data_IF_636109171758
#
_entry.id   IF_636109171758
#
_cell.length_a   1.000
_cell.length_b   1.000
_cell.length_c   1.000
_cell.angle_alpha   90.00
_cell.angle_beta   90.00
_cell.angle_gamma   90.00
#
_symmetry.space_group_name_H-M   'P 1'
#
loop_
_entity.id
_entity.type
_entity.pdbx_description
1 polymer ?
#
# COMPACT_ATOMS: atom_id res chain seq x y z
N UNK A 1 -21.13 -1.18 7.17
CA UNK A 1 -21.59 -1.47 8.28
C UNK A 1 -21.57 -0.33 9.49
N UNK A 2 -22.13 -0.78 10.20
CA UNK A 2 -22.96 -0.03 11.60
C UNK A 2 -21.53 0.27 12.61
N UNK A 3 -21.19 1.52 12.98
CA UNK A 3 -20.45 1.76 14.23
C UNK A 3 -20.34 0.71 14.99
N UNK A 4 -22.14 0.80 15.75
CA UNK A 4 -22.01 -0.09 16.83
C UNK A 4 -21.90 -1.38 16.64
N UNK A 5 -22.17 -2.50 15.79
CA UNK A 5 -21.85 -3.47 15.10
C UNK A 5 -20.04 -3.64 15.86
N UNK A 6 -19.46 -2.87 14.87
CA UNK A 6 -17.55 -2.88 15.61
C UNK A 6 -17.65 -2.57 16.67
N UNK A 7 -18.25 -1.94 17.63
CA UNK A 7 -18.27 -2.06 18.91
C UNK A 7 -18.20 -2.88 20.03
N UNK A 8 -19.57 -3.23 19.07
CA UNK A 8 -20.15 -4.83 20.21
C UNK A 8 -18.85 -6.09 19.64
N UNK A 9 -18.73 -5.48 18.91
CA UNK A 9 -17.37 -7.37 18.19
C UNK A 9 -15.68 -7.07 18.43
N UNK A 10 -15.65 -5.52 19.01
CA UNK A 10 -14.41 -5.29 19.18
C UNK A 10 -14.26 -5.63 21.42
N UNK A 11 -12.53 -6.17 20.71
CA UNK A 11 -11.78 -6.81 22.65
C UNK A 11 -12.66 -5.79 23.38
N UNK A 12 -13.13 -5.92 24.52
CA UNK A 12 -13.59 -5.11 25.67
C UNK A 12 -12.59 -4.91 26.08
N UNK A 13 -11.36 -5.03 26.11
CA UNK A 13 -9.87 -4.26 26.83
C UNK A 13 -9.57 -3.13 25.63
N UNK A 14 -10.01 -3.29 24.55
CA UNK A 14 -9.93 -1.92 23.28
C UNK A 14 -11.12 -1.47 23.05
N UNK A 15 -12.00 -1.68 23.30
CA UNK A 15 -13.69 -0.58 23.79
C UNK A 15 -13.31 0.36 24.25
N UNK A 16 -12.83 -0.18 25.94
CA UNK A 16 -12.56 0.54 26.89
C UNK A 16 -11.58 1.65 26.65
N UNK A 17 -10.39 1.26 26.24
CA UNK A 17 -9.20 2.40 25.52
C UNK A 17 -9.75 3.22 24.97
N UNK A 18 -10.50 3.23 23.91
CA UNK A 18 -11.02 3.31 22.90
C UNK A 18 -12.13 4.83 23.66
N UNK A 19 -12.81 4.38 24.14
CA UNK A 19 -13.73 5.05 25.32
C UNK A 19 -13.29 6.27 26.16
N UNK A 20 -11.81 5.67 26.90
CA UNK A 20 -11.45 6.83 27.59
C UNK A 20 -10.42 7.56 26.84
N UNK A 21 -10.48 7.55 25.44
CA UNK A 21 -10.12 8.70 24.68
C UNK A 21 -8.45 8.47 24.04
N UNK A 22 -8.30 7.33 23.90
CA UNK A 22 -6.93 7.05 22.92
C UNK A 22 -7.87 6.49 21.65
N UNK A 23 -6.85 6.73 20.19
CA UNK A 23 -7.01 7.14 18.71
C UNK A 23 -6.12 5.37 18.69
N UNK A 24 -7.07 5.17 17.46
CA UNK A 24 -5.67 4.36 16.47
C UNK A 24 -4.60 5.08 15.70
N UNK A 25 -3.75 5.12 16.16
CA UNK A 25 -2.30 5.73 15.18
C UNK A 25 -1.51 5.13 14.36
N UNK A 26 -1.32 5.07 13.39
CA UNK A 26 0.00 4.72 12.46
C UNK A 26 1.16 4.94 12.98
N UNK A 27 2.62 3.78 12.53
CA UNK A 27 3.82 4.57 13.04
C UNK A 27 4.77 3.45 11.98
N UNK A 28 5.28 4.19 11.11
CA UNK A 28 6.77 3.39 10.44
C UNK A 28 7.75 2.96 11.33
N UNK A 29 8.17 1.83 11.10
CA UNK A 29 9.36 1.52 11.75
C UNK A 29 10.29 0.47 10.68
N UNK A 30 11.21 0.65 10.62
CA UNK A 30 12.72 -0.08 9.68
C UNK A 30 13.63 -1.17 10.59
N UNK A 31 14.02 -1.67 10.10
CA UNK A 31 14.85 -2.59 10.53
C UNK A 31 16.16 -3.44 9.65
N UNK A 32 17.80 -3.61 9.91
CA UNK A 32 18.74 -4.41 9.03
C UNK A 32 17.38 -5.65 8.84
N UNK A 33 17.77 -6.04 7.39
CA UNK A 33 17.33 -6.92 7.10
C UNK A 33 18.39 -7.96 7.81
N UNK A 34 17.52 -9.21 8.02
CA UNK A 34 18.10 -10.55 8.93
C UNK A 34 19.55 -11.07 8.26
N UNK A 35 21.08 -11.16 8.48
CA UNK A 35 21.82 -11.18 7.27
C UNK A 35 22.61 -12.64 7.98
N UNK A 36 22.41 -13.25 9.40
CA UNK A 36 23.27 -13.89 10.08
C UNK A 36 22.56 -15.68 9.68
N UNK A 37 23.61 -16.60 9.42
CA UNK A 37 22.96 -18.03 9.06
C UNK A 37 22.41 -18.41 10.26
N UNK A 38 21.23 -18.92 9.21
CA UNK A 38 20.10 -19.70 9.71
C UNK A 38 18.81 -18.41 10.35
N UNK A 39 19.12 -17.32 9.97
CA UNK A 39 18.10 -16.25 10.00
C UNK A 39 17.16 -16.49 9.01
N UNK A 40 15.76 -16.10 9.32
CA UNK A 40 14.41 -16.23 8.28
C UNK A 40 14.40 -15.29 7.47
N UNK A 41 14.80 -14.56 6.61
CA UNK A 41 14.71 -13.33 5.96
C UNK A 41 13.33 -12.88 5.50
N UNK A 42 12.61 -13.60 5.83
CA UNK A 42 10.84 -12.80 6.13
C UNK A 42 10.71 -12.04 7.71
N UNK A 43 9.94 -11.07 7.39
CA UNK A 43 9.85 -10.26 8.69
C UNK A 43 9.20 -10.79 9.73
N UNK A 44 8.45 -11.74 9.95
CA UNK A 44 7.49 -12.18 10.76
C UNK A 44 8.28 -13.13 11.75
N UNK A 45 9.61 -13.17 11.43
CA UNK A 45 10.53 -14.20 12.14
C UNK A 45 11.74 -13.44 12.28
N UNK A 46 12.52 -12.36 12.14
CA UNK A 46 13.30 -11.42 12.83
C UNK A 46 12.84 -10.98 14.02
N UNK A 47 14.61 -11.41 14.86
CA UNK A 47 14.86 -11.61 16.44
C UNK A 47 14.58 -9.82 16.72
N UNK A 48 15.05 -9.47 16.04
CA UNK A 48 15.74 -8.00 16.66
C UNK A 48 14.81 -6.89 16.09
N UNK A 49 14.30 -5.85 17.41
CA UNK A 49 13.06 -4.62 17.21
C UNK A 49 13.28 -4.00 15.94
N UNK A 50 12.43 -3.47 15.66
CA UNK A 50 12.13 -2.16 14.37
C UNK A 50 12.46 -1.11 15.15
N UNK A 51 12.95 -0.12 14.87
CA UNK A 51 12.68 1.28 15.30
C UNK A 51 12.05 2.22 15.11
N UNK A 52 11.13 3.04 15.09
CA UNK A 52 10.40 3.88 14.75
C UNK A 52 10.77 5.08 14.04
N UNK A 53 10.48 5.29 12.61
CA UNK A 53 10.71 6.92 12.20
C UNK A 53 10.50 7.66 12.69
N UNK A 54 11.23 8.83 12.95
CA UNK A 54 10.55 10.07 13.32
C UNK A 54 9.18 10.35 12.44
N UNK A 55 8.51 10.41 13.85
CA UNK A 55 6.60 11.59 13.11
C UNK A 55 7.07 13.05 12.64
N UNK A 56 5.92 13.32 12.77
CA UNK A 56 6.10 14.87 13.00
C UNK A 56 4.43 14.98 13.71
N UNK A 57 4.40 15.93 14.83
CA UNK A 57 3.29 16.72 15.58
C UNK A 57 2.03 16.70 14.64
N UNK A 58 0.85 16.26 15.16
CA UNK A 58 -0.61 16.55 14.34
C UNK A 58 -0.60 15.29 12.99
N UNK A 59 0.92 14.79 12.98
CA UNK A 59 0.99 13.58 11.72
C UNK A 59 1.11 12.25 12.45
N UNK A 60 0.63 11.24 11.94
CA UNK A 60 0.77 9.82 11.23
C UNK A 60 1.36 9.47 10.46
N UNK A 61 2.03 8.27 10.17
CA UNK A 61 2.62 7.83 8.80
C UNK A 61 2.30 6.38 8.39
N UNK A 62 1.95 5.97 7.55
CA UNK A 62 1.83 5.16 7.05
C UNK A 62 2.17 4.35 5.75
N UNK A 63 1.68 3.25 5.11
CA UNK A 63 1.65 2.63 3.97
C UNK A 63 3.13 3.00 3.26
N UNK A 64 4.40 2.58 3.84
CA UNK A 64 5.57 2.98 3.84
C UNK A 64 5.95 1.66 2.74
N UNK A 65 6.46 2.31 1.39
CA UNK A 65 6.72 2.24 -0.12
C UNK A 65 8.21 2.53 -0.25
N UNK A 66 9.37 1.83 -0.58
CA UNK A 66 10.51 2.13 -0.67
C UNK A 66 10.62 2.35 -2.37
N UNK A 67 11.28 2.97 -2.68
CA UNK A 67 11.85 3.59 -4.38
C UNK A 67 13.05 4.15 -4.05
N UNK A 68 13.88 2.94 -4.80
CA UNK A 68 15.56 3.52 -5.08
C UNK A 68 15.70 4.20 -6.22
N UNK A 69 16.32 5.56 -6.33
CA UNK A 69 16.69 6.50 -7.21
C UNK A 69 18.29 6.81 -6.94
N UNK A 70 19.38 6.51 -8.38
CA UNK A 70 20.60 7.59 -8.38
C UNK A 70 21.36 6.81 -6.86
N UNK A 71 20.94 5.27 -6.87
CA UNK A 71 21.86 5.02 -5.92
C UNK A 71 21.30 4.97 -4.47
N UNK A 72 20.64 6.24 -4.37
CA UNK A 72 19.81 6.14 -2.90
C UNK A 72 18.36 5.77 -2.40
N UNK A 73 17.76 5.64 -1.09
CA UNK A 73 16.52 5.10 -0.74
C UNK A 73 15.97 5.72 -0.34
N UNK A 74 14.50 5.92 -1.04
CA UNK A 74 13.37 7.02 -0.65
C UNK A 74 12.30 6.20 -0.30
N UNK A 75 11.58 6.81 0.79
CA UNK A 75 10.67 6.19 1.59
C UNK A 75 9.24 7.32 1.34
N UNK A 76 8.41 6.53 0.64
CA UNK A 76 6.68 7.00 0.04
C UNK A 76 6.37 6.72 1.18
N UNK A 77 5.51 7.73 1.75
CA UNK A 77 4.31 6.98 2.93
C UNK A 77 3.16 8.11 2.28
N UNK A 78 1.69 7.34 3.29
CA UNK A 78 0.65 8.48 3.49
C UNK A 78 1.45 9.20 4.86
N UNK A 79 1.01 10.09 4.87
CA UNK A 79 0.85 11.01 5.68
C UNK A 79 -0.30 11.14 6.26
N UNK A 80 -0.68 11.08 7.60
CA UNK A 80 -2.29 11.62 7.60
C UNK A 80 -2.09 13.01 8.85
N UNK A 81 -2.39 14.18 8.02
CA UNK A 81 -3.62 15.50 8.87
C UNK A 81 -4.45 15.05 9.95
N UNK A 82 -3.58 14.84 11.45
CA UNK A 82 -5.06 15.08 12.23
C UNK A 82 -6.11 15.99 12.93
N UNK A 83 -5.75 16.92 12.00
CA UNK A 83 -6.37 18.01 11.97
C UNK A 83 -7.61 18.57 11.04
N UNK A 84 -7.12 18.15 9.64
CA UNK A 84 -7.64 17.81 8.44
C UNK A 84 -8.29 16.46 8.23
N UNK A 85 -8.09 15.36 8.60
CA UNK A 85 -8.82 14.24 8.87
C UNK A 85 -8.20 13.56 7.10
N UNK A 86 -7.48 14.06 6.39
CA UNK A 86 -6.66 14.21 5.10
C UNK A 86 -5.55 14.02 4.68
N UNK A 87 -5.01 12.00 4.19
CA UNK A 87 -3.95 11.69 4.06
C UNK A 87 -3.48 12.27 2.30
N UNK A 88 -1.98 12.78 2.81
CA UNK A 88 -1.17 12.83 1.10
C UNK A 88 0.20 12.36 1.32
N UNK A 89 0.45 12.35 0.05
CA UNK A 89 1.69 11.08 0.21
C UNK A 89 2.97 12.66 0.45
N UNK A 90 4.08 11.98 1.48
CA UNK A 90 5.15 12.13 1.96
C UNK A 90 6.36 11.77 1.79
N UNK A 91 7.72 12.36 1.28
CA UNK A 91 8.82 11.30 1.12
C UNK A 91 10.10 11.42 1.60
N UNK A 92 10.54 11.05 2.28
CA UNK A 92 11.96 11.23 2.70
C UNK A 92 12.95 10.29 2.29
N UNK A 93 14.44 10.63 2.75
CA UNK A 93 15.10 9.57 2.26
C UNK A 93 15.54 9.03 3.56
N UNK A 94 16.05 7.72 3.05
CA UNK A 94 16.06 6.52 3.96
C UNK A 94 17.76 6.23 4.31
N UNK A 95 18.56 6.25 5.16
CA UNK A 95 19.87 6.30 5.39
C UNK A 95 20.24 4.77 5.69
N UNK A 96 21.10 4.15 5.43
CA UNK A 96 21.71 2.61 5.09
C UNK A 96 21.42 2.54 6.56
N UNK A 97 21.76 3.35 7.60
CA UNK A 97 21.78 2.98 9.33
C UNK A 97 19.87 3.08 9.72
N UNK A 98 19.21 3.15 8.92
CA UNK A 98 17.54 3.46 9.33
C UNK A 98 16.99 4.74 9.45
N UNK A 99 18.39 5.66 9.64
CA UNK A 99 17.26 7.08 9.97
C UNK A 99 17.09 7.46 8.91
N UNK A 100 15.94 8.45 9.16
CA UNK A 100 15.91 9.28 7.43
C UNK A 100 15.85 10.50 7.76
N UNK A 101 15.66 11.09 6.31
CA UNK A 101 15.94 13.05 6.60
C UNK A 101 14.79 13.41 6.11
N UNK A 102 14.57 14.69 6.95
CA UNK A 102 13.07 14.68 7.00
C UNK A 102 11.74 15.01 5.96
N UNK A 103 10.26 14.40 6.19
CA UNK A 103 9.48 14.76 5.28
C UNK A 103 9.34 15.91 4.63
N UNK A 104 9.28 15.62 3.12
CA UNK A 104 8.22 16.52 2.24
C UNK A 104 7.20 16.33 1.56
N UNK A 105 6.50 17.23 1.36
CA UNK A 105 5.33 16.60 0.59
C UNK A 105 5.64 16.46 -1.03
N UNK A 106 5.08 15.21 -1.30
CA UNK A 106 5.48 14.34 -2.37
C UNK A 106 4.16 14.66 -3.77
N UNK A 107 2.82 14.24 -3.28
CA UNK A 107 1.82 14.83 -3.45
C UNK A 107 0.47 14.60 -2.72
N UNK A 108 -0.23 16.26 -3.22
CA UNK A 108 -1.81 16.45 -2.31
C UNK A 108 -2.50 16.86 -3.40
N UNK A 109 -3.73 15.83 -2.97
CA UNK A 109 -5.13 16.32 -3.58
C UNK A 109 -6.16 17.11 -2.89
N UNK A 110 -7.15 17.37 -3.31
CA UNK A 110 -8.19 17.61 -2.45
C UNK A 110 -9.02 16.46 -1.68
N UNK A 111 -8.85 15.16 -2.17
CA UNK A 111 -9.25 13.90 -1.68
C UNK A 111 -8.10 13.43 -0.87
N UNK A 112 -8.34 12.06 0.51
CA UNK A 112 -7.42 11.47 0.78
C UNK A 112 -6.44 10.37 -0.16
N UNK A 113 -5.08 10.49 0.04
CA UNK A 113 -4.40 9.87 -0.74
C UNK A 113 -3.59 8.73 0.44
N UNK A 114 -3.44 7.20 0.16
CA UNK A 114 -2.61 6.46 0.91
C UNK A 114 -1.76 5.72 -0.38
N UNK A 115 -0.89 4.60 0.06
CA UNK A 115 0.02 3.46 -0.58
C UNK A 115 0.58 4.00 -2.17
N UNK A 116 1.43 4.83 -1.68
CA UNK A 116 2.14 5.50 -2.77
C UNK A 116 3.25 4.53 -3.81
N UNK A 117 2.18 3.44 -5.02
CA UNK A 117 3.26 2.78 -5.62
C UNK A 117 4.18 3.74 -6.57
N UNK A 118 5.62 4.04 -6.32
CA UNK A 118 6.69 4.34 -7.67
C UNK A 118 7.14 3.32 -8.03
N UNK A 119 7.41 3.82 -9.37
CA UNK A 119 8.42 3.01 -10.48
C UNK A 119 8.75 3.60 -11.32
N UNK A 120 9.56 2.78 -12.03
CA UNK A 120 10.21 3.43 -13.32
C UNK A 120 9.54 2.71 -14.12
N UNK A 121 9.47 3.22 -15.50
CA UNK A 121 8.39 2.80 -16.79
C UNK A 121 8.93 3.69 -18.03
N UNK A 122 9.48 2.82 -19.01
CA UNK A 122 9.86 3.55 -20.46
C UNK A 122 11.07 4.56 -20.00
N UNK A 123 11.89 5.03 -19.45
CA UNK A 123 12.83 5.55 -18.98
C UNK A 123 12.10 7.29 -17.98
N UNK A 124 10.91 7.04 -17.43
CA UNK A 124 10.20 7.96 -16.73
C UNK A 124 9.78 7.44 -15.20
N UNK A 125 10.05 7.95 -14.18
CA UNK A 125 9.42 7.53 -13.11
C UNK A 125 8.11 8.07 -12.46
N UNK A 126 7.27 6.96 -12.09
CA UNK A 126 5.70 7.03 -12.39
C UNK A 126 5.01 6.99 -10.77
N UNK A 127 4.03 7.57 -10.13
CA UNK A 127 3.58 6.98 -8.76
C UNK A 127 1.50 6.48 -9.34
N UNK A 128 1.74 5.28 -8.91
CA UNK A 128 0.09 5.16 -8.65
C UNK A 128 -0.46 4.91 -7.13
N UNK A 129 -0.99 6.17 -6.86
CA UNK A 129 -1.39 6.11 -4.95
C UNK A 129 -3.00 5.31 -4.99
N UNK A 130 -3.08 5.11 -4.14
CA UNK A 130 -4.63 4.77 -3.55
C UNK A 130 -5.68 6.18 -3.68
N UNK A 131 -6.19 6.02 -4.58
CA UNK A 131 -7.28 7.19 -4.83
C UNK A 131 -8.65 6.36 -4.73
N UNK A 132 -8.91 5.62 -3.92
CA UNK A 132 -10.32 4.73 -3.81
C UNK A 132 -11.32 5.44 -3.43
N UNK A 133 -11.25 6.77 -2.91
CA UNK A 133 -12.09 7.46 -2.44
C UNK A 133 -12.85 8.35 -3.06
N UNK A 134 -11.62 8.84 -4.85
CA UNK A 134 -12.28 9.01 -5.47
C UNK A 134 -13.40 7.95 -7.02
N UNK A 135 -13.27 7.31 -6.84
CA UNK A 135 -13.51 6.30 -7.58
C UNK A 135 -12.55 5.39 -8.96
N UNK A 136 -11.71 6.02 -8.45
CA UNK A 136 -10.47 6.03 -9.59
C UNK A 136 -9.07 5.34 -9.51
N UNK A 137 -8.20 4.89 -10.66
CA UNK A 137 -7.31 4.76 -10.85
C UNK A 137 -6.41 5.83 -11.08
N UNK A 138 -5.54 6.74 -10.73
CA UNK A 138 -4.66 7.82 -11.12
C UNK A 138 -2.94 7.03 -11.45
N UNK A 139 -3.07 7.69 -12.73
CA UNK A 139 -1.75 7.57 -13.20
C UNK A 139 -0.73 9.15 -13.10
N UNK A 140 0.28 8.75 -12.14
CA UNK A 140 1.24 10.32 -12.17
C UNK A 140 2.49 10.39 -12.63
N UNK A 141 3.29 11.37 -13.37
CA UNK A 141 4.70 11.20 -13.77
C UNK A 141 5.23 12.36 -12.91
N UNK A 142 6.18 11.94 -12.45
CA UNK A 142 7.44 12.95 -11.66
C UNK A 142 7.70 14.12 -12.71
N UNK A 143 7.95 15.09 -12.67
CA UNK A 143 8.30 15.95 -13.14
C UNK A 143 9.98 16.35 -12.68
N UNK A 144 9.72 16.54 -11.57
CA UNK A 144 10.82 17.47 -10.70
C UNK A 144 10.85 16.01 -9.41
N UNK A 145 11.54 15.47 -9.40
CA UNK A 145 12.09 14.59 -8.37
C UNK A 145 12.65 15.06 -6.98
N UNK A 146 11.83 14.72 -5.79
CA UNK A 146 11.08 14.10 -5.60
C UNK A 146 9.93 14.09 -5.42
N UNK A 147 9.72 15.70 -5.27
CA UNK A 147 8.08 16.30 -4.86
C UNK A 147 7.62 17.09 -5.81
N UNK A 148 7.82 16.67 -7.01
CA UNK A 148 6.70 17.49 -8.43
C UNK A 148 6.02 16.07 -9.27
N UNK A 149 4.70 16.20 -9.27
CA UNK A 149 4.31 15.26 -10.40
C UNK A 149 3.12 15.81 -10.76
N UNK A 150 2.91 15.66 -12.42
CA UNK A 150 1.82 15.95 -12.81
C UNK A 150 0.74 14.39 -13.20
N UNK A 151 -0.37 14.68 -12.74
CA UNK A 151 -1.38 13.58 -13.30
C UNK A 151 -1.62 13.68 -14.73
N UNK A 152 -1.24 12.57 -15.15
CA UNK A 152 -1.22 11.79 -16.90
C UNK A 152 -2.06 11.49 -17.19
N UNK A 153 -3.10 10.86 -16.58
CA UNK A 153 -4.28 9.91 -16.47
C UNK A 153 -5.45 9.82 -15.57
N UNK A 154 -6.38 10.25 -15.35
CA UNK A 154 -7.50 9.45 -14.44
C UNK A 154 -8.86 8.67 -14.93
N UNK A 155 -8.55 7.37 -14.19
CA UNK A 155 -9.31 6.08 -14.89
C UNK A 155 -10.33 6.06 -14.19
N UNK A 156 -11.26 6.36 -14.49
CA UNK A 156 -12.62 6.16 -13.70
C UNK A 156 -13.31 4.41 -13.55
N UNK A 157 -13.41 4.16 -12.13
CA UNK A 157 -13.72 3.02 -11.77
C UNK A 157 -14.87 2.86 -11.29
N UNK A 158 -15.82 2.18 -11.20
CA UNK A 158 -17.37 2.04 -10.38
C UNK A 158 -16.61 0.61 -9.51
N UNK A 159 -16.20 1.47 -8.52
CA UNK A 159 -15.13 0.52 -7.72
C UNK A 159 -14.47 1.32 -6.15
N UNK A 160 -14.04 1.11 -5.40
CA UNK A 160 -13.14 1.48 -4.66
C UNK A 160 -11.83 0.77 -4.33
N UNK A 161 -10.62 1.07 -5.49
CA UNK A 161 -9.76 0.39 -5.26
C UNK A 161 -8.58 0.68 -4.82
N UNK A 162 -7.86 -0.34 -3.59
CA UNK A 162 -7.08 0.31 -2.81
C UNK A 162 -5.68 -0.70 -3.31
N UNK A 163 -4.37 -0.09 -2.51
CA UNK A 163 -3.71 -0.96 -2.41
C UNK A 163 -2.65 -1.80 -4.00
N UNK A 164 -3.37 -0.74 -4.91
CA UNK A 164 -2.48 -0.92 -6.39
C UNK A 164 -0.45 -1.38 -5.83
N UNK A 165 -0.56 -2.41 -6.42
CA UNK A 165 0.69 -2.91 -6.69
C UNK A 165 1.27 -3.40 -8.10
N UNK A 166 2.37 -3.26 -8.66
CA UNK A 166 3.06 -4.27 -10.04
C UNK A 166 3.19 -5.39 -9.46
N UNK A 167 2.43 -6.14 -10.37
CA UNK A 167 2.83 -7.25 -11.05
C UNK A 167 3.82 -8.06 -12.51
N UNK A 168 4.09 -7.27 -12.71
CA UNK A 168 4.80 -7.47 -14.40
C UNK A 168 4.93 -5.59 -14.80
N UNK A 169 6.01 -5.64 -15.74
CA UNK A 169 6.36 -4.43 -16.15
C UNK A 169 7.09 -4.98 -17.54
N UNK A 170 6.72 -5.00 -18.81
CA UNK A 170 7.32 -4.78 -19.73
C UNK A 170 7.56 -3.25 -20.66
N UNK A 171 7.92 -2.80 -21.75
CA UNK A 171 7.86 -1.66 -22.38
C UNK A 171 6.33 -1.23 -23.30
N UNK A 172 5.60 -2.57 -23.31
CA UNK A 172 4.60 -1.98 -23.99
C UNK A 172 3.50 -2.13 -23.24
N UNK A 173 2.94 -2.62 -21.78
CA UNK A 173 2.42 -2.53 -20.90
C UNK A 173 2.34 -2.92 -19.25
N UNK A 174 2.08 -2.47 -18.31
CA UNK A 174 2.13 -2.94 -17.07
C UNK A 174 1.11 -3.92 -16.53
N UNK A 175 0.78 -5.14 -15.76
CA UNK A 175 0.16 -5.70 -14.93
C UNK A 175 0.33 -5.26 -13.69
N UNK A 176 -1.04 -4.51 -13.64
CA UNK A 176 -1.55 -4.02 -12.41
C UNK A 176 -2.20 -4.77 -11.30
N UNK A 177 -2.15 -4.98 -9.90
CA UNK A 177 -2.71 -5.49 -9.31
C UNK A 177 -3.84 -5.15 -7.86
N UNK A 178 -4.98 -4.45 -7.89
CA UNK A 178 -5.21 -3.77 -7.01
C UNK A 178 -6.47 -4.35 -6.08
N UNK A 179 -6.86 -4.23 -4.48
CA UNK A 179 -7.79 -4.83 -3.92
C UNK A 179 -8.94 -3.56 -4.33
N UNK A 180 -10.11 -4.26 -4.74
CA UNK A 180 -11.30 -4.04 -4.38
C UNK A 180 -12.50 -4.05 -2.63
N UNK A 181 -12.38 -2.78 -2.10
CA UNK A 181 -13.10 -3.53 -1.29
C UNK A 181 -14.67 -3.88 -1.38
N UNK A 182 -15.77 -4.39 -0.42
CA UNK A 182 -17.08 -4.74 -0.69
C UNK A 182 -17.28 -3.20 -0.53
N UNK A 183 -18.74 -2.89 -0.82
CA UNK A 183 -19.28 -1.69 -0.48
C UNK A 183 -19.68 -1.37 0.20
N UNK A 184 -20.42 -2.77 0.69
CA UNK A 184 -21.32 -2.33 2.40
C UNK A 184 -20.61 -2.71 3.62
N UNK A 185 -19.37 -3.63 3.59
CA UNK A 185 -18.20 -3.93 4.10
C UNK A 185 -16.94 -4.17 3.52
N UNK A 186 -16.01 -2.98 3.56
CA UNK A 186 -14.53 -2.82 3.57
C UNK A 186 -13.33 -3.84 4.21
N UNK A 187 -14.24 -4.46 4.72
CA UNK A 187 -13.03 -5.68 5.38
C UNK A 187 -12.88 -6.57 4.64
N UNK A 188 -14.32 -6.81 3.41
CA UNK A 188 -14.43 -7.84 2.68
C UNK A 188 -13.24 -7.24 1.21
N UNK A 189 -12.65 -7.95 1.04
CA UNK A 189 -12.22 -7.45 -0.51
C UNK A 189 -12.18 -8.51 -1.70
N UNK A 190 -11.64 -8.03 -2.80
CA UNK A 190 -11.06 -9.38 -3.65
C UNK A 190 -10.20 -8.43 -4.58
N UNK A 191 -9.40 -9.45 -5.08
CA UNK A 191 -8.07 -8.66 -6.39
C UNK A 191 -8.87 -8.23 -7.82
N UNK A 192 -8.29 -7.64 -8.04
CA UNK A 192 -8.35 -6.78 -9.24
C UNK A 192 -7.74 -6.76 -10.14
N UNK A 193 -7.31 -7.46 -11.17
CA UNK A 193 -6.17 -6.96 -12.62
C UNK A 193 -6.36 -6.10 -13.76
N UNK A 194 -5.23 -5.44 -14.06
CA UNK A 194 -5.66 -4.66 -15.18
C UNK A 194 -4.33 -4.90 -15.62
N UNK A 195 -4.73 -4.75 -17.15
CA UNK A 195 -3.63 -4.04 -18.09
C UNK A 195 -3.58 -2.72 -18.06
N UNK A 196 -2.41 -1.72 -18.15
CA UNK A 196 -2.17 -0.85 -18.28
C UNK A 196 -1.36 -0.51 -19.52
N UNK A 197 -1.58 0.02 -20.64
CA UNK A 197 -0.95 0.33 -22.07
C UNK A 197 -0.90 1.29 -22.44
N UNK A 198 0.01 2.04 -23.44
CA UNK A 198 -0.29 2.99 -24.31
C UNK A 198 -1.51 2.80 -25.17
N UNK A 199 -2.80 3.72 -25.37
CA UNK A 199 -3.61 3.64 -26.55
C UNK A 199 -3.12 3.31 -27.73
N UNK A 200 -3.72 2.36 -28.42
CA UNK A 200 -3.55 1.71 -29.66
C UNK A 200 -4.04 2.78 -30.17
N UNK A 201 -3.44 3.71 -31.17
CA UNK A 201 -4.74 4.17 -32.16
C UNK A 201 -5.26 3.32 -33.08
N UNK A 202 -6.80 3.39 -33.18
CA UNK A 202 -7.68 2.20 -34.33
C UNK A 202 -6.75 2.27 -35.53
N UNK A 203 -6.91 1.23 -36.38
CA UNK A 203 -6.14 0.84 -38.20
C UNK A 203 -7.33 2.31 -38.54
N UNK A 204 -6.97 2.73 -39.77
CA UNK A 204 -7.40 3.31 -40.74
C UNK A 204 -8.75 2.66 -41.20
N UNK A 205 -9.86 3.44 -41.16
CA UNK A 205 -11.14 3.45 -41.83
C UNK A 205 -11.06 2.42 -42.47
N UNK A 206 -12.03 1.49 -43.09
CA UNK A 206 -12.47 1.01 -44.22
C UNK A 206 -13.23 2.19 -45.19
N UNK A 207 -13.21 1.94 -46.38
CA UNK A 207 -14.21 2.63 -47.42
C UNK A 207 -14.72 2.60 -46.52
N UNK A 208 -15.94 3.90 -46.14
CA UNK A 208 -17.25 3.97 -46.17
C UNK A 208 -17.58 3.76 -44.65
N UNK A 209 -16.63 3.51 -44.01
CA UNK A 209 -17.10 3.78 -42.24
C UNK A 209 -16.41 5.14 -41.25
N UNK A 210 -17.05 5.65 -40.79
CA UNK A 210 -16.64 6.59 -39.81
C UNK A 210 -15.55 5.84 -38.95
N UNK A 211 -14.40 6.75 -38.94
CA UNK A 211 -13.54 5.93 -37.62
C UNK A 211 -14.34 6.54 -36.52
N UNK A 212 -13.61 5.41 -35.14
CA UNK A 212 -14.36 5.56 -34.10
C UNK A 212 -13.24 7.26 -33.21
N UNK A 213 -14.23 7.74 -33.12
CA UNK A 213 -13.78 9.17 -32.16
C UNK A 213 -12.67 8.75 -31.44
N UNK A 214 -11.27 9.16 -31.31
CA UNK A 214 -9.88 9.34 -30.87
C UNK A 214 -10.44 9.55 -29.21
N UNK A 215 -9.99 8.81 -27.83
CA UNK A 215 -10.38 9.15 -27.00
C UNK A 215 -9.72 9.98 -26.24
N UNK A 216 -8.63 11.06 -27.00
CA UNK A 216 -7.33 11.50 -27.02
C UNK A 216 -6.46 11.59 -25.65
N UNK A 217 -6.93 10.21 -24.55
CA UNK A 217 -5.93 9.49 -23.79
C UNK A 217 -5.15 8.70 -24.11
N UNK A 218 -3.89 8.92 -23.45
CA UNK A 218 -2.49 8.67 -23.94
C UNK A 218 -2.22 7.09 -23.38
N UNK A 219 -3.14 6.56 -22.39
CA UNK A 219 -3.36 5.21 -21.75
C UNK A 219 -4.01 4.53 -22.34
N UNK A 220 -4.39 3.12 -22.25
CA UNK A 220 -6.20 2.48 -21.57
C UNK A 220 -6.11 1.93 -20.63
N UNK A 221 -6.77 1.33 -19.76
CA UNK A 221 -6.88 0.31 -18.43
C UNK A 221 -7.64 -0.71 -18.96
N UNK A 222 -7.43 -1.84 -19.19
CA UNK A 222 -7.98 -2.98 -19.48
C UNK A 222 -7.91 -3.78 -18.24
N UNK A 223 -8.99 -4.39 -17.93
CA UNK A 223 -9.61 -5.11 -16.93
C UNK A 223 -9.12 -6.74 -17.48
N UNK A 224 -8.37 -7.41 -16.45
CA UNK A 224 -8.24 -8.84 -16.98
C UNK A 224 -9.21 -9.77 -16.34
N UNK A 225 -10.21 -9.77 -17.55
CA UNK A 225 -11.71 -10.45 -17.27
C UNK A 225 -11.61 -12.11 -16.40
N UNK A 226 -10.50 -12.76 -17.32
CA UNK A 226 -10.27 -14.02 -17.14
C UNK A 226 -9.84 -14.21 -15.13
N UNK A 227 -8.72 -13.69 -14.91
CA UNK A 227 -8.31 -13.46 -14.03
C UNK A 227 -9.46 -12.51 -12.42
N UNK A 228 -10.21 -11.82 -13.00
CA UNK A 228 -11.11 -11.07 -12.09
C UNK A 228 -12.49 -12.05 -11.77
N UNK A 229 -12.70 -12.75 -12.99
CA UNK A 229 -13.70 -14.37 -12.92
C UNK A 229 -13.09 -15.18 -11.75
N UNK A 230 -11.83 -15.46 -11.90
CA UNK A 230 -11.24 -16.48 -10.76
C UNK A 230 -11.15 -15.89 -9.28
N UNK A 231 -11.13 -14.62 -9.16
CA UNK A 231 -10.82 -13.88 -7.84
C UNK A 231 -12.14 -12.85 -8.30
N UNK A 232 -13.84 -13.49 -8.15
CA UNK A 232 -15.01 -12.64 -7.73
C UNK A 232 -15.28 -12.62 -6.53
N UNK A 233 -14.65 -13.38 -6.10
CA UNK A 233 -14.93 -13.45 -4.22
C UNK A 233 -14.96 -12.54 -3.32
N UNK A 234 -15.67 -11.74 -2.27
CA UNK A 234 -14.52 -11.29 -1.59
C UNK A 234 -14.39 -12.12 -0.12
N UNK A 235 -12.80 -11.67 0.22
CA UNK A 235 -12.67 -13.09 1.62
C UNK A 235 -11.67 -11.25 2.37
N UNK A 236 -11.28 -12.22 3.54
CA UNK A 236 -10.42 -11.28 3.84
C UNK A 236 -8.83 -11.39 4.34
N UNK A 237 -8.75 -11.62 2.85
CA UNK A 237 -6.98 -12.13 2.86
C UNK A 237 -6.58 -11.54 1.84
N UNK A 238 -7.25 -11.01 0.91
CA UNK A 238 -7.24 -10.60 -0.74
C UNK A 238 -6.87 -9.24 -0.84
N UNK A 239 -6.15 -8.41 0.38
CA UNK A 239 -5.97 -6.99 0.46
C UNK A 239 -4.06 -6.94 0.34
N UNK A 240 -3.60 -6.39 -0.46
CA UNK A 240 -2.28 -6.38 -0.82
C UNK A 240 -1.83 -5.43 0.25
N UNK A 241 -0.80 -5.77 0.62
CA UNK A 241 0.88 -5.04 2.01
C UNK A 241 1.65 -4.45 1.33
N UNK A 242 2.11 -4.47 0.10
CA UNK A 242 3.21 -3.82 -0.46
C UNK A 242 4.04 -4.27 -1.25
N UNK A 243 4.55 -4.09 -2.44
CA UNK A 243 5.39 -4.98 -3.33
C UNK A 243 5.73 -6.38 -3.44
N UNK A 244 5.82 -6.59 -4.75
CA UNK A 244 6.44 -7.70 -4.77
C UNK A 244 7.65 -8.27 -4.62
N UNK A 245 8.50 -8.74 -3.79
CA UNK A 245 9.68 -9.12 -3.46
C UNK A 245 10.35 -10.35 -3.87
N UNK A 246 11.65 -10.38 -4.02
CA UNK A 246 11.94 -11.44 -4.53
C UNK A 246 12.69 -12.34 -3.02
N UNK A 247 12.76 -13.46 -2.71
CA UNK A 247 13.77 -14.15 -1.91
C UNK A 247 14.03 -15.78 -2.59
N UNK A 248 15.35 -15.64 -2.45
CA UNK A 248 15.95 -16.91 -3.28
C UNK A 248 15.50 -17.05 -4.87
N UNK A 249 14.97 -18.04 -4.79
CA UNK A 249 14.03 -18.22 -6.28
C UNK A 249 11.96 -17.87 -6.41
N UNK A 250 12.00 -17.46 -5.39
CA UNK A 250 10.63 -17.69 -4.70
C UNK A 250 9.74 -15.89 -5.49
N UNK A 251 9.20 -15.81 -5.52
CA UNK A 251 8.23 -14.43 -5.58
C UNK A 251 7.69 -14.32 -4.56
N UNK A 252 7.56 -13.31 -3.52
CA UNK A 252 6.87 -13.23 -1.83
C UNK A 252 6.14 -12.19 -2.30
N UNK A 253 4.44 -12.71 -1.86
CA UNK A 253 3.31 -11.63 -1.76
C UNK A 253 2.71 -11.22 -0.32
N UNK A 254 3.37 -9.94 0.30
CA UNK A 254 2.88 -9.57 1.45
C UNK A 254 1.30 -9.54 1.24
N UNK A 255 0.22 -9.54 2.13
CA UNK A 255 -1.26 -9.51 1.88
C UNK A 255 -1.65 -9.28 3.55
N UNK A 256 -2.37 -8.09 3.55
CA UNK A 256 -2.88 -7.63 4.72
C UNK A 256 -3.97 -8.57 5.14
N UNK A 257 -4.69 -9.36 6.33
CA UNK A 257 -5.58 -10.35 7.14
C UNK A 257 -6.18 -9.39 8.17
N UNK A 258 -7.84 -9.33 7.26
CA UNK A 258 -8.62 -8.94 8.03
C UNK A 258 -9.65 -10.26 8.98
N UNK A 259 -10.40 -9.20 9.63
CA UNK A 259 -11.69 -9.91 9.97
C UNK A 259 -12.76 -9.43 9.99
N UNK A 260 -13.72 -9.97 10.26
CA UNK A 260 -14.93 -9.81 10.13
C UNK A 260 -15.62 -8.25 10.79
N UNK A 261 -14.52 -7.83 11.76
CA UNK A 261 -14.52 -6.80 12.50
C UNK A 261 -13.62 -5.13 12.46
N UNK A 262 -12.33 -5.86 12.04
CA UNK A 262 -11.25 -5.32 12.28
C UNK A 262 -10.66 -5.41 10.97
N UNK A 263 -9.60 -4.45 10.05
CA UNK A 263 -8.77 -4.50 9.30
C UNK A 263 -7.58 -4.35 9.72
N UNK A 264 -6.32 -5.37 8.67
CA UNK A 264 -5.04 -5.10 8.68
C UNK A 264 -4.72 -5.77 10.23
N UNK A 265 -5.32 -7.07 10.65
CA UNK A 265 -4.71 -7.27 11.80
C UNK A 265 -3.78 -7.99 11.96
N UNK A 266 -3.02 -8.60 10.88
CA UNK A 266 -1.56 -9.00 10.37
C UNK A 266 -0.76 -8.88 9.63
N UNK A 267 0.18 -9.20 9.24
CA UNK A 267 0.40 -9.48 7.67
C UNK A 267 0.73 -11.28 7.26
N UNK A 268 0.26 -11.68 6.06
CA UNK A 268 0.20 -12.84 5.65
C UNK A 268 1.78 -12.79 4.40
N UNK A 269 2.59 -13.76 4.43
CA UNK A 269 3.79 -13.73 3.32
C UNK A 269 2.93 -15.45 2.48
N UNK A 270 2.84 -15.27 1.44
CA UNK A 270 2.79 -16.18 0.35
C UNK A 270 3.93 -16.14 -0.02
N UNK A 271 4.73 -17.06 -1.20
CA UNK A 271 5.26 -17.78 -2.33
C UNK A 271 4.04 -18.18 -3.44
N UNK A 272 4.60 -17.04 -4.48
CA UNK A 272 3.74 -17.26 -5.49
C UNK A 272 4.20 -17.95 -6.60
N UNK A 273 3.41 -18.83 -6.97
CA UNK A 273 3.74 -19.74 -8.39
C UNK A 273 2.82 -19.81 -9.33
N UNK A 274 3.12 -18.82 -10.46
CA UNK A 274 2.00 -18.45 -11.51
C UNK A 274 0.88 -18.18 -10.74
N UNK A 275 -0.55 -18.21 -11.15
CA UNK A 275 -1.42 -17.68 -10.33
C UNK A 275 -1.85 -18.20 -8.97
N UNK A 276 -1.52 -19.24 -8.46
CA UNK A 276 -1.02 -19.84 -6.84
C UNK A 276 -0.48 -18.72 -6.15
N UNK A 277 -1.03 -19.20 -4.56
CA UNK A 277 0.02 -18.59 -3.24
C UNK A 277 -0.24 -19.67 -2.73
N UNK A 278 1.19 -19.84 -1.98
CA UNK A 278 1.34 -21.01 -0.85
C UNK A 278 1.77 -19.75 0.52
N UNK A 279 1.04 -19.92 1.21
CA UNK A 279 1.61 -19.45 2.30
C UNK A 279 2.54 -19.88 3.34
N UNK A 280 3.47 -19.19 4.04
CA UNK A 280 4.73 -19.32 4.27
C UNK A 280 5.12 -18.53 5.67
N UNK A 281 4.49 -17.40 6.33
CA UNK A 281 4.56 -17.09 7.69
C UNK A 281 3.67 -16.16 7.68
N UNK A 282 3.21 -16.09 8.69
CA UNK A 282 2.54 -14.46 9.15
C UNK A 282 3.21 -13.34 10.22
N UNK A 283 3.07 -12.33 10.05
CA UNK A 283 3.66 -11.26 11.03
C UNK A 283 2.54 -10.62 11.80
N UNK A 284 2.11 -11.28 12.67
CA UNK A 284 1.21 -11.28 13.95
C UNK A 284 1.66 -9.64 14.85
N UNK A 285 0.97 -9.26 15.38
CA UNK A 285 1.35 -7.92 16.22
C UNK A 285 2.21 -8.28 17.32
N UNK A 286 1.84 -9.84 17.84
CA UNK A 286 2.10 -10.32 19.49
C UNK A 286 3.94 -10.77 19.13
N UNK A 287 4.20 -11.08 17.55
CA UNK A 287 5.44 -11.25 17.00
C UNK A 287 6.13 -10.24 16.42
N UNK A 288 5.77 -9.17 16.48
CA UNK A 288 6.54 -7.65 16.06
C UNK A 288 6.85 -7.04 17.33
N UNK A 289 8.31 -6.47 17.20
CA UNK A 289 8.52 -5.82 18.42
C UNK A 289 8.68 -4.28 17.89
N UNK A 290 8.79 -3.10 18.48
CA UNK A 290 9.13 -1.95 18.05
C UNK A 290 9.50 -1.26 18.78
N UNK A 291 10.55 -0.47 18.73
CA UNK A 291 11.25 0.18 19.80
C UNK A 291 10.44 1.44 20.62
N UNK A 292 10.34 1.48 21.93
CA UNK A 292 9.43 1.97 22.75
C UNK A 292 8.37 1.47 22.36
N UNK A 293 7.00 1.30 21.77
CA UNK A 293 5.77 0.58 21.86
C UNK A 293 5.82 -0.76 22.87
N UNK A 294 4.79 -0.39 23.32
CA UNK A 294 4.37 -1.87 24.28
C UNK A 294 3.75 -2.89 23.54
N UNK A 295 4.09 -3.73 23.00
CA UNK A 295 3.60 -5.17 21.89
C UNK A 295 1.87 -5.53 22.39
N UNK A 296 1.49 -5.09 23.79
CA UNK A 296 0.15 -5.20 24.21
C UNK A 296 -0.49 -3.73 23.29
N UNK A 297 -0.22 -2.82 23.00
CA UNK A 297 -0.48 -2.09 22.31
C UNK A 297 -0.93 -1.66 20.70
N UNK A 298 0.13 -2.72 20.54
CA UNK A 298 -0.10 -3.02 18.62
C UNK A 298 -1.17 -3.99 18.07
N UNK A 299 -2.39 -3.10 17.12
CA UNK A 299 -3.47 -3.60 17.05
C UNK A 299 -3.40 -4.40 15.56
N UNK A 300 -2.13 -3.78 15.10
CA UNK A 300 -2.11 -4.26 13.59
C UNK A 300 -0.79 -3.78 12.74
N UNK A 301 -0.72 -4.55 11.24
CA UNK A 301 0.40 -4.60 10.91
C UNK A 301 0.03 -4.17 9.36
N UNK A 302 0.18 -3.38 8.48
CA UNK A 302 -0.76 -3.09 7.61
C UNK A 302 0.09 -3.38 5.81
N UNK A 303 1.01 -2.67 6.15
CA UNK A 303 2.36 -2.42 4.73
C UNK A 303 3.38 -3.22 5.08
N UNK A 304 4.32 -3.26 4.42
CA UNK A 304 5.81 -4.40 4.33
C UNK A 304 6.35 -3.41 3.03
N UNK A 305 7.48 -3.28 3.28
CA UNK A 305 7.97 -3.13 1.86
C UNK A 305 9.99 -3.24 2.63
N UNK A 306 10.76 -4.05 1.25
CA UNK A 306 12.35 -4.07 1.34
C UNK A 306 12.83 -3.97 0.44
N UNK A 307 14.23 -3.70 0.44
CA UNK A 307 15.22 -4.29 -0.19
C UNK A 307 16.20 -5.28 0.44
N UNK A 308 17.69 -5.02 -0.46
CA UNK A 308 19.00 -6.07 0.27
C UNK A 308 18.73 -5.62 1.52
N UNK A 309 18.62 -4.46 2.06
CA UNK A 309 19.20 -4.12 3.21
C UNK A 309 18.43 -3.83 4.19
N UNK A 310 17.56 -3.73 4.30
CA UNK A 310 16.49 -2.76 5.22
C UNK A 310 15.22 -3.50 5.12
N UNK A 311 14.16 -3.58 5.75
CA UNK A 311 13.15 -3.80 5.80
C UNK A 311 12.05 -2.78 6.44
N UNK A 312 10.97 -2.25 5.91
CA UNK A 312 10.16 -1.59 6.81
C UNK A 312 8.25 -2.18 7.10
N UNK A 313 8.22 -1.63 8.44
CA UNK A 313 6.25 -2.17 8.22
C UNK A 313 6.33 -0.91 9.00
N UNK A 314 4.93 -0.65 8.48
CA UNK A 314 4.09 0.07 9.72
C UNK A 314 3.25 -0.65 10.43
N UNK A 315 2.56 -0.15 11.84
CA UNK A 315 2.15 -0.81 12.76
C UNK A 315 1.27 0.31 13.23
N UNK A 316 0.05 -0.34 13.51
CA UNK A 316 -1.28 0.39 14.13
C UNK A 316 -0.93 -0.34 15.57
N UNK A 317 -1.44 0.62 16.38
CA UNK A 317 -1.27 1.08 18.00
C UNK A 317 -2.37 1.95 18.45
N UNK A 318 -2.94 1.70 19.85
CA UNK A 318 -3.57 2.58 20.70
C UNK A 318 -2.84 3.34 21.05
N UNK A 319 -2.88 4.98 21.42
CA UNK A 319 -2.10 5.62 22.18
C UNK A 319 -3.50 6.93 22.38
N UNK A 320 -3.08 7.64 23.36
CA UNK A 320 -3.24 9.08 23.64
C UNK A 320 -3.06 9.93 23.00
N UNK A 321 -3.60 10.85 21.48
CA UNK A 321 -3.40 12.10 21.22
C UNK A 321 -3.12 12.83 22.00
N UNK A 322 -2.60 14.49 21.88
CA UNK A 322 -2.86 15.20 22.60
C UNK A 322 -3.22 16.08 20.98
N UNK A 323 -4.02 16.19 21.54
CA UNK A 323 -5.03 17.03 20.79
C UNK A 323 -4.93 18.65 21.40
N UNK A 324 -4.36 19.39 20.75
CA UNK A 324 -4.36 20.80 21.10
C UNK A 324 -5.97 21.51 21.24
N UNK A 325 -6.06 21.64 22.24
CA UNK A 325 -7.57 22.26 22.65
C UNK A 325 -7.59 23.49 22.50
#
# INVERSE_FOLDING_TARGET
MNQLYRALHMPPGRLLRKLTGEKEIYTIAVRPVPTAEGADPLPALGAAPYTPLPGREGFWYADPLLYRRGGARYLFAEAMDLAAGKGRIEVCHLLDDGTTEGWQVALEEDFHLSFPTVFDWNGDTWMIPESGNDHSLRLYRCKAFPAEWELVQRFAVDAELCDAILVDRTPDALTLLCSETKPDNQFFVRWRRFTLRKTVQPPEPLPGTEPPEPTGEPFELLPDEAFNLQHREFDLISRNAGPLFVLGEQVIHPTQVSTTVDYGVYLQFSARRGSSEVPLCAALPAAVRIQGLDPKDMIGIHTYCRDDQLEVIDARYLAKVKTNS
#
